data_IF_865025964946
#
_entry.id   IF_865025964946
#
_cell.length_a   1.000
_cell.length_b   1.000
_cell.length_c   1.000
_cell.angle_alpha   90.00
_cell.angle_beta   90.00
_cell.angle_gamma   90.00
#
_symmetry.space_group_name_H-M   'P 1'
#
loop_
_entity.id
_entity.type
_entity.pdbx_description
1 polymer ?
#
# COMPACT_ATOMS: atom_id res chain seq x y z
N UNK A 1 -1.65 16.19 31.88
CA UNK A 1 0.00 15.89 31.57
C UNK A 1 0.22 14.61 30.50
N UNK A 2 0.28 14.88 29.40
CA UNK A 2 0.37 13.61 28.20
C UNK A 2 1.77 13.31 28.09
N UNK A 3 2.39 12.42 28.60
CA UNK A 3 3.90 11.83 28.22
C UNK A 3 4.05 12.06 26.83
N UNK A 4 5.17 12.75 26.53
CA UNK A 4 5.92 12.97 25.37
C UNK A 4 6.48 11.78 24.89
N UNK A 5 5.80 11.06 23.56
CA UNK A 5 6.04 9.94 22.75
C UNK A 5 6.99 9.99 21.94
N UNK A 6 8.19 10.30 22.38
CA UNK A 6 9.63 10.80 21.65
C UNK A 6 10.23 9.52 21.34
N UNK A 7 10.03 7.83 21.03
CA UNK A 7 10.78 6.97 21.75
C UNK A 7 11.29 7.21 19.69
N UNK A 8 12.34 7.17 19.80
CA UNK A 8 13.15 7.10 18.41
C UNK A 8 12.76 5.66 17.73
N UNK A 9 12.32 5.29 17.29
CA UNK A 9 12.28 3.94 17.00
C UNK A 9 11.86 3.81 15.37
N UNK A 10 13.80 3.13 15.03
CA UNK A 10 13.94 3.39 13.80
C UNK A 10 12.94 2.14 12.98
N UNK A 11 11.86 2.91 12.23
CA UNK A 11 11.07 2.29 11.72
C UNK A 11 11.92 1.52 10.77
N UNK A 12 11.87 0.60 9.95
CA UNK A 12 11.95 0.29 8.44
C UNK A 12 11.40 0.97 7.89
N UNK A 13 11.84 1.62 6.50
CA UNK A 13 11.10 2.26 5.70
C UNK A 13 10.44 1.35 5.05
N UNK A 14 9.02 1.58 4.73
CA UNK A 14 8.28 0.76 3.71
C UNK A 14 8.71 0.96 3.07
N UNK A 15 9.71 2.00 2.11
CA UNK A 15 10.39 1.62 0.69
C UNK A 15 11.37 0.99 0.95
N UNK A 16 11.79 0.93 1.71
CA UNK A 16 12.68 -0.17 1.89
C UNK A 16 12.37 -1.74 2.02
N UNK A 17 11.69 -2.04 2.78
CA UNK A 17 10.87 -3.57 2.99
C UNK A 17 10.58 -3.62 1.91
N UNK A 18 9.51 -2.57 1.11
CA UNK A 18 9.19 -3.08 -0.37
C UNK A 18 9.82 -3.10 -1.66
N UNK A 19 11.26 -1.68 -1.52
CA UNK A 19 12.03 -2.36 -2.54
C UNK A 19 13.24 -3.54 -2.35
N UNK A 20 13.99 -3.15 -0.96
CA UNK A 20 14.55 -4.51 -0.36
C UNK A 20 14.02 -6.14 -1.07
N UNK A 21 12.69 -6.75 -1.06
CA UNK A 21 13.01 -7.76 -1.82
C UNK A 21 13.12 -7.57 -3.53
N UNK A 22 13.16 -6.43 -4.19
CA UNK A 22 13.73 -7.09 -5.59
C UNK A 22 15.56 -6.71 -5.70
N UNK A 23 15.88 -6.30 -4.53
CA UNK A 23 17.41 -6.06 -4.81
C UNK A 23 18.30 -6.12 -3.65
N UNK A 24 18.34 -7.63 -3.13
CA UNK A 24 19.12 -7.71 -2.07
C UNK A 24 19.54 -9.25 -1.91
N UNK A 25 20.87 -9.33 -2.24
CA UNK A 25 21.53 -10.53 -1.81
C UNK A 25 21.06 -11.42 -1.35
N UNK A 26 20.63 -12.48 -2.43
CA UNK A 26 20.22 -14.02 -2.40
C UNK A 26 20.36 -15.00 -0.95
N UNK A 27 20.98 -14.48 0.26
CA UNK A 27 21.63 -15.08 0.80
C UNK A 27 21.08 -15.14 2.33
N UNK A 28 19.87 -14.65 2.59
CA UNK A 28 19.31 -15.13 3.84
C UNK A 28 17.38 -15.28 3.59
N UNK A 29 17.21 -15.69 2.81
CA UNK A 29 15.76 -16.14 2.51
C UNK A 29 15.83 -17.54 1.79
N UNK A 30 16.01 -18.35 2.92
CA UNK A 30 16.76 -19.46 2.23
C UNK A 30 15.58 -20.72 1.94
N UNK A 31 14.32 -20.04 1.74
CA UNK A 31 13.05 -21.31 1.38
C UNK A 31 12.25 -20.44 0.64
N UNK A 32 12.18 -18.83 0.31
CA UNK A 32 11.60 -17.91 -0.63
C UNK A 32 12.10 -17.74 -2.06
N UNK A 33 13.29 -17.82 -2.15
CA UNK A 33 13.80 -17.67 -4.07
C UNK A 33 13.51 -18.83 -4.38
N UNK A 34 13.30 -19.92 -4.62
CA UNK A 34 12.73 -21.18 -5.07
C UNK A 34 11.31 -20.90 -5.76
N UNK A 35 10.57 -19.85 -5.81
CA UNK A 35 8.97 -19.91 -5.62
C UNK A 35 9.11 -18.97 -7.04
N UNK A 36 8.09 -19.31 -8.23
CA UNK A 36 8.16 -18.33 -9.44
C UNK A 36 6.91 -17.34 -9.04
N UNK A 37 6.91 -16.22 -9.62
CA UNK A 37 6.25 -15.10 -9.21
C UNK A 37 4.18 -15.49 -9.13
N UNK A 38 3.57 -16.69 -10.02
CA UNK A 38 2.51 -16.88 -9.54
C UNK A 38 2.78 -17.72 -8.56
N UNK A 39 3.45 -18.44 -8.18
CA UNK A 39 3.25 -19.17 -6.96
C UNK A 39 3.44 -18.70 -5.66
N UNK A 40 4.35 -17.62 -5.85
CA UNK A 40 4.02 -16.58 -4.45
C UNK A 40 2.75 -15.66 -4.60
N UNK A 41 2.30 -15.60 -5.57
CA UNK A 41 0.86 -14.34 -5.88
C UNK A 41 -0.33 -15.67 -5.19
N UNK A 42 -0.18 -16.74 -5.47
CA UNK A 42 -1.36 -17.71 -4.55
C UNK A 42 -1.11 -18.17 -3.13
N UNK A 43 0.20 -18.29 -2.70
CA UNK A 43 0.59 -18.11 -1.03
C UNK A 43 -0.25 -16.48 -0.70
N UNK A 44 0.40 -15.70 -1.12
CA UNK A 44 -0.37 -14.23 -0.83
C UNK A 44 -1.83 -14.74 -1.19
N UNK A 45 -2.21 -14.91 -2.18
CA UNK A 45 -3.82 -14.70 -2.09
C UNK A 45 -5.12 -15.43 -1.13
N UNK A 46 -3.81 -16.97 -0.87
CA UNK A 46 -4.79 -17.88 0.21
C UNK A 46 -4.61 -16.90 1.60
N UNK A 47 -3.38 -16.27 2.15
CA UNK A 47 -3.32 -16.04 3.06
C UNK A 47 -4.09 -14.72 3.17
N UNK A 48 -4.19 -13.99 2.67
CA UNK A 48 -5.40 -12.30 2.41
C UNK A 48 -6.41 -12.74 2.99
N UNK A 49 -6.65 -14.30 1.89
CA UNK A 49 -8.35 -14.42 2.38
C UNK A 49 -8.66 -15.47 3.20
N UNK A 50 -7.82 -16.09 4.17
CA UNK A 50 -7.77 -16.20 5.33
C UNK A 50 -7.61 -15.22 6.36
N UNK A 51 -6.76 -14.36 6.54
CA UNK A 51 -7.21 -13.07 7.12
C UNK A 51 -8.49 -12.23 7.27
N UNK A 52 -9.05 -11.97 5.78
CA UNK A 52 -10.28 -11.53 5.89
C UNK A 52 -11.43 -12.63 6.21
N UNK A 53 -11.37 -13.54 6.59
CA UNK A 53 -12.47 -14.40 6.84
C UNK A 53 -12.27 -14.45 8.46
N UNK A 54 -11.15 -14.76 8.97
CA UNK A 54 -10.92 -14.50 10.46
C UNK A 54 -11.53 -12.92 11.16
N UNK A 55 -11.81 -11.97 10.71
CA UNK A 55 -12.17 -10.83 11.14
C UNK A 55 -11.88 -9.53 10.57
N UNK A 56 -11.90 -8.78 11.01
CA UNK A 56 -11.73 -7.15 10.77
C UNK A 56 -10.31 -7.33 10.50
N UNK A 57 -9.61 -6.49 9.35
CA UNK A 57 -8.40 -5.78 8.73
C UNK A 57 -8.34 -5.09 8.48
N UNK A 58 -7.06 -4.64 8.33
CA UNK A 58 -6.44 -3.41 7.16
C UNK A 58 -5.56 -4.18 6.57
N UNK A 59 -5.45 -4.10 5.30
CA UNK A 59 -4.55 -4.41 4.14
C UNK A 59 -4.06 -3.69 3.22
N UNK A 60 -2.38 -3.58 3.34
CA UNK A 60 -2.23 -2.61 2.16
C UNK A 60 -1.46 -3.10 0.56
N UNK A 61 -2.03 -2.58 0.04
CA UNK A 61 -1.60 -3.25 -1.17
C UNK A 61 -1.91 -4.62 -1.54
N UNK A 62 -1.22 -5.23 -2.23
CA UNK A 62 -0.98 -6.71 -2.79
C UNK A 62 -2.22 -7.23 -3.56
N UNK A 63 -2.60 -6.49 -3.76
CA UNK A 63 -4.28 -6.78 -5.23
C UNK A 63 -5.23 -7.48 -4.08
N UNK A 64 -5.17 -7.04 -2.65
CA UNK A 64 -6.03 -7.35 -1.54
C UNK A 64 -7.41 -6.92 -1.82
N UNK A 65 -7.65 -5.93 -2.76
CA UNK A 65 -9.00 -5.17 -3.10
C UNK A 65 -9.82 -5.44 -4.10
N UNK A 66 -8.71 -6.60 -4.66
CA UNK A 66 -8.98 -7.57 -6.10
C UNK A 66 -9.12 -8.84 -5.22
N UNK A 67 -8.79 -9.81 -4.63
CA UNK A 67 -8.39 -11.01 -4.04
C UNK A 67 -9.72 -10.99 -2.76
N UNK A 68 -10.21 -9.80 -2.79
CA UNK A 68 -11.27 -9.76 -1.12
C UNK A 68 -12.45 -9.26 -2.57
N UNK A 69 -12.55 -8.87 -3.60
CA UNK A 69 -13.71 -8.18 -3.98
C UNK A 69 -15.04 -9.34 -3.96
N UNK A 70 -15.03 -10.20 -3.90
CA UNK A 70 -16.36 -11.20 -3.34
C UNK A 70 -16.91 -10.94 -2.35
N UNK A 71 -16.05 -10.39 -1.28
CA UNK A 71 -16.87 -9.67 -0.01
C UNK A 71 -17.53 -8.60 0.59
N UNK A 72 -19.12 -9.00 1.10
CA UNK A 72 -20.19 -7.67 0.62
C UNK A 72 -19.66 -6.35 2.05
N UNK A 73 -18.64 -6.79 3.07
CA UNK A 73 -18.23 -6.03 3.70
C UNK A 73 -16.35 -5.60 3.41
N UNK A 74 -16.39 -5.60 2.37
CA UNK A 74 -15.01 -5.07 1.62
C UNK A 74 -14.84 -3.54 1.48
N UNK A 75 -13.95 -2.46 2.15
CA UNK A 75 -13.91 -1.09 1.53
C UNK A 75 -12.78 -1.08 1.24
N UNK A 76 -12.68 -0.62 -0.37
CA UNK A 76 -11.11 -0.44 -0.75
C UNK A 76 -11.02 1.23 -1.00
N UNK A 77 -9.89 1.38 -0.30
CA UNK A 77 -9.40 2.97 -0.75
C UNK A 77 -8.02 2.97 -1.82
N UNK A 78 -7.80 3.98 -2.70
CA UNK A 78 -7.04 4.32 -3.61
C UNK A 78 -6.56 5.47 -2.79
N UNK A 79 -5.28 6.00 -2.01
CA UNK A 79 -4.58 6.92 -1.79
C UNK A 79 -3.63 7.65 -2.63
N UNK A 80 -3.55 8.44 -3.43
CA UNK A 80 -2.85 9.34 -4.70
C UNK A 80 -2.33 10.45 -4.00
N UNK A 81 -1.06 11.05 -4.64
CA UNK A 81 -0.61 12.28 -4.36
C UNK A 81 0.26 12.95 -5.57
N UNK A 82 -0.20 14.25 -5.73
CA UNK A 82 0.79 14.61 -6.72
C UNK A 82 2.38 14.43 -6.70
N UNK A 83 2.94 14.24 -7.55
CA UNK A 83 4.67 13.82 -7.85
C UNK A 83 5.89 14.55 -7.34
N UNK A 84 5.25 16.25 -6.82
CA UNK A 84 5.99 16.69 -6.33
C UNK A 84 6.00 16.51 -5.07
N UNK A 85 4.63 16.85 -4.32
CA UNK A 85 4.20 16.42 -3.01
C UNK A 85 4.81 15.38 -2.16
N UNK A 86 4.68 13.75 -3.09
CA UNK A 86 5.02 12.37 -2.93
C UNK A 86 7.27 12.43 -2.96
N UNK A 87 7.70 13.45 -3.49
CA UNK A 87 8.69 13.50 -3.74
C UNK A 87 9.45 14.48 -2.31
N UNK A 88 8.99 15.38 -1.67
CA UNK A 88 9.74 16.08 -0.93
C UNK A 88 9.25 15.16 -0.09
N UNK A 89 8.22 14.28 0.38
CA UNK A 89 8.04 13.08 1.76
C UNK A 89 8.94 12.37 1.59
N UNK A 90 9.63 12.46 0.26
CA UNK A 90 10.38 10.82 0.37
C UNK A 90 11.71 11.60 1.15
N UNK A 91 11.83 12.39 0.44
CA UNK A 91 13.25 13.21 0.91
C UNK A 91 13.30 13.57 2.46
N UNK A 92 11.79 14.48 2.74
CA UNK A 92 12.10 14.53 4.33
C UNK A 92 12.10 13.33 5.47
N UNK A 93 11.64 11.50 5.16
CA UNK A 93 12.50 10.60 5.27
C UNK A 93 13.57 10.00 4.72
N UNK A 94 14.79 11.22 4.58
CA UNK A 94 16.07 10.18 4.05
C UNK A 94 16.30 9.46 3.44
N UNK A 95 14.83 9.19 2.55
CA UNK A 95 14.94 7.47 1.94
C UNK A 95 15.61 8.58 0.27
N UNK A 96 15.80 9.43 0.01
CA UNK A 96 16.66 10.20 -1.22
C UNK A 96 17.25 11.16 -0.76
N UNK A 97 18.23 11.20 -1.49
CA UNK A 97 18.88 12.88 -1.55
C UNK A 97 18.65 13.37 -2.10
N UNK A 98 17.85 14.65 -2.94
CA UNK A 98 17.10 15.03 -3.87
C UNK A 98 15.81 14.54 -3.92
N UNK A 99 14.85 15.54 -4.74
CA UNK A 99 13.86 15.07 -4.96
C UNK A 99 13.63 14.65 -6.41
N UNK A 100 14.91 15.23 -7.34
CA UNK A 100 14.64 14.47 -8.66
C UNK A 100 15.30 12.72 -8.21
N UNK A 101 15.84 12.24 -7.80
CA UNK A 101 16.12 10.65 -6.78
C UNK A 101 14.63 10.57 -6.39
N UNK A 102 14.55 11.13 -5.53
CA UNK A 102 12.93 10.70 -4.73
C UNK A 102 11.50 10.82 -6.20
N UNK A 103 11.75 11.49 -6.82
CA UNK A 103 10.89 11.34 -8.70
C UNK A 103 11.10 10.44 -8.88
N UNK A 104 12.50 9.63 -9.39
CA UNK A 104 12.70 8.80 -10.01
C UNK A 104 12.19 7.25 -8.94
N UNK A 105 12.82 7.27 -7.92
CA UNK A 105 12.50 6.19 -6.73
C UNK A 105 10.81 5.95 -6.49
N UNK A 106 9.86 7.06 -6.57
CA UNK A 106 8.31 7.13 -6.84
C UNK A 106 7.96 6.67 -8.58
N UNK A 107 8.39 6.74 -9.30
CA UNK A 107 8.13 6.43 -10.36
C UNK A 107 8.44 5.16 -10.73
N UNK A 108 9.75 4.59 -10.40
CA UNK A 108 9.96 2.92 -10.24
C UNK A 108 8.92 2.37 -9.51
N UNK A 109 8.89 2.70 -8.11
CA UNK A 109 8.11 2.05 -7.58
C UNK A 109 6.55 1.87 -7.97
N UNK A 110 6.02 2.76 -8.32
CA UNK A 110 4.42 3.12 -9.03
C UNK A 110 4.09 2.10 -10.53
N UNK A 111 5.62 2.27 -11.59
CA UNK A 111 5.42 1.11 -12.46
C UNK A 111 5.27 -0.18 -12.16
N UNK A 112 6.44 -1.02 -10.74
CA UNK A 112 5.84 -2.07 -10.37
C UNK A 112 4.52 -2.59 -9.98
N UNK A 113 4.36 -1.41 -9.01
CA UNK A 113 2.81 -1.31 -8.32
C UNK A 113 1.90 -1.87 -9.69
N UNK A 114 1.82 -1.27 -10.50
CA UNK A 114 0.80 -1.02 -11.87
C UNK A 114 0.90 -2.54 -13.02
N UNK A 115 2.43 -2.46 -13.06
CA UNK A 115 2.68 -4.09 -13.69
C UNK A 115 2.13 -5.30 -12.98
N UNK A 116 2.12 -5.09 -11.45
CA UNK A 116 2.30 -6.51 -11.01
C UNK A 116 0.91 -6.37 -10.85
N UNK A 117 0.00 -5.10 -10.24
CA UNK A 117 -1.74 -5.12 -10.10
C UNK A 117 -2.12 -5.49 -11.48
N UNK A 118 -1.85 -4.66 -12.82
CA UNK A 118 -2.60 -4.69 -14.11
C UNK A 118 -2.42 -6.59 -14.65
N UNK A 119 -0.76 -7.32 -14.58
CA UNK A 119 -1.32 -8.59 -14.68
C UNK A 119 -2.18 -9.41 -13.97
N UNK A 120 -2.09 -9.07 -12.31
CA UNK A 120 -2.77 -10.52 -11.55
C UNK A 120 -4.43 -9.94 -11.28
N UNK A 121 -4.79 -8.81 -11.97
CA UNK A 121 -6.15 -8.44 -11.50
C UNK A 121 -6.95 -8.57 -12.89
N UNK A 122 -6.24 -8.19 -14.16
CA UNK A 122 -6.49 -7.81 -14.96
C UNK A 122 -7.28 -6.35 -15.47
N UNK A 123 -6.67 -5.51 -14.35
CA UNK A 123 -7.35 -4.18 -14.42
C UNK A 123 -6.38 -3.16 -14.15
N UNK A 124 -6.98 -1.83 -14.82
CA UNK A 124 -6.22 -0.46 -14.41
C UNK A 124 -5.65 -0.16 -13.22
N UNK A 125 -4.50 -0.51 -12.62
CA UNK A 125 -4.17 0.28 -11.22
C UNK A 125 -4.43 1.97 -11.34
N UNK A 126 -4.93 2.01 -10.00
CA UNK A 126 -5.03 3.47 -9.79
C UNK A 126 -6.39 3.93 -10.39
N UNK A 127 -7.17 3.46 -11.32
CA UNK A 127 -8.19 3.20 -11.82
C UNK A 127 -9.33 3.59 -10.85
N UNK A 128 -9.83 4.74 -11.04
CA UNK A 128 -10.58 5.18 -9.30
C UNK A 128 -12.38 4.13 -9.13
N UNK A 129 -12.64 3.62 -10.59
CA UNK A 129 -13.88 2.95 -10.61
C UNK A 129 -13.33 1.57 -9.87
N UNK A 130 -12.08 1.75 -9.84
CA UNK A 130 -11.56 0.11 -9.27
C UNK A 130 -11.61 -0.24 -7.83
N UNK A 131 -12.10 1.22 -7.02
CA UNK A 131 -12.00 1.59 -5.90
C UNK A 131 -13.09 2.00 -5.05
N UNK A 132 -13.66 2.00 -3.69
CA UNK A 132 -14.93 2.51 -3.37
C UNK A 132 -14.55 3.81 -2.79
N UNK A 133 -13.49 4.13 -2.60
CA UNK A 133 -12.61 5.81 -2.51
C UNK A 133 -11.49 5.97 -2.86
N UNK A 134 -10.75 7.01 -4.25
CA UNK A 134 -9.96 7.77 -4.17
C UNK A 134 -9.73 9.14 -3.80
N UNK A 135 -8.71 9.27 -3.14
CA UNK A 135 -8.32 10.41 -2.39
C UNK A 135 -6.91 11.14 -3.06
N UNK A 136 -7.12 12.11 -3.15
CA UNK A 136 -5.48 13.17 -2.88
C UNK A 136 -5.24 13.41 -1.86
N UNK A 137 -4.36 12.52 -1.18
CA UNK A 137 -3.90 12.91 0.21
C UNK A 137 -2.92 13.99 0.05
N UNK A 138 -2.61 15.55 -0.60
CA UNK A 138 -1.64 16.22 -0.82
C UNK A 138 -2.90 17.80 -0.05
N UNK A 139 -3.74 17.44 -0.18
CA UNK A 139 -4.75 18.26 0.18
C UNK A 139 -5.08 18.60 1.60
N UNK A 140 -4.85 17.42 2.17
CA UNK A 140 -5.23 17.06 3.62
C UNK A 140 -4.22 16.81 4.51
N UNK A 141 -3.88 16.91 5.66
CA UNK A 141 -3.18 16.22 6.91
C UNK A 141 -3.38 15.36 6.81
N UNK A 142 -2.59 14.20 7.54
CA UNK A 142 -2.44 13.02 7.85
C UNK A 142 -3.89 12.70 8.64
N UNK A 143 -4.34 12.99 9.42
CA UNK A 143 -5.27 13.29 10.35
C UNK A 143 -6.48 13.23 9.54
N UNK A 144 -6.52 14.49 9.28
CA UNK A 144 -8.09 14.96 8.48
C UNK A 144 -7.99 13.21 7.13
N UNK A 145 -7.25 12.82 6.62
CA UNK A 145 -7.03 11.92 5.66
C UNK A 145 -8.15 10.79 6.43
N UNK A 146 -7.15 10.27 7.17
CA UNK A 146 -8.09 9.19 7.78
C UNK A 146 -9.15 9.44 8.36
N UNK A 147 -9.97 10.44 9.23
CA UNK A 147 -11.06 11.10 9.58
C UNK A 147 -12.04 10.85 8.07
N UNK A 148 -11.36 11.05 7.24
CA UNK A 148 -12.61 11.27 5.96
C UNK A 148 -12.52 9.69 5.85
N UNK A 149 -12.07 8.96 5.55
CA UNK A 149 -11.87 7.42 5.40
C UNK A 149 -12.67 7.04 6.26
N UNK A 150 -12.26 7.11 7.44
CA UNK A 150 -13.60 6.42 8.35
C UNK A 150 -15.12 7.11 8.81
N UNK A 151 -15.12 8.19 8.22
CA UNK A 151 -16.43 8.94 8.23
C UNK A 151 -17.26 8.14 6.73
N UNK A 152 -16.83 8.04 5.97
CA UNK A 152 -16.99 7.63 4.35
C UNK A 152 -17.08 6.00 5.13
N UNK A 153 -16.68 5.03 5.42
CA UNK A 153 -16.66 3.64 6.33
C UNK A 153 -18.28 3.72 7.01
N UNK A 154 -17.75 4.63 7.91
CA UNK A 154 -19.22 4.93 9.10
C UNK A 154 -20.21 4.82 8.05
N UNK A 155 -20.13 5.59 7.32
CA UNK A 155 -21.79 6.02 6.09
C UNK A 155 -21.89 4.73 5.85
N UNK A 156 -20.96 3.88 4.76
CA UNK A 156 -21.21 3.34 4.27
C UNK A 156 -22.35 2.24 4.49
N UNK A 157 -21.04 1.37 6.02
CA UNK A 157 -21.80 0.67 7.04
C UNK A 157 -23.24 1.01 7.33
N UNK A 158 -23.79 1.82 7.58
CA UNK A 158 -24.70 2.43 7.54
C UNK A 158 -26.20 2.13 6.58
N UNK A 159 -25.68 1.32 5.90
CA UNK A 159 -26.52 1.16 4.57
C UNK A 159 -26.20 0.00 4.05
N UNK A 160 -25.74 -0.74 4.90
CA UNK A 160 -25.54 -2.42 4.74
C UNK A 160 -26.59 -3.21 6.12
#
# INVERSE_FOLDING_TARGET
MIPNADADEKRPSFIRTFLGSSYGNTSDFGCWGSLSPDALYDVQSRVIGRICHAGPCVIVGRTADYIARELTNLFSVFIHSPEAHRARRIVMRNDAADEAEAIRIAKKADSKRESYYNYYTGRRWGAASNYHLSLDASMLSMEETVDLIISFLKARAAKM
#
